data_IF_443023598494
#
_entry.id   IF_443023598494
#
_cell.length_a   1.000
_cell.length_b   1.000
_cell.length_c   1.000
_cell.angle_alpha   90.00
_cell.angle_beta   90.00
_cell.angle_gamma   90.00
#
_symmetry.space_group_name_H-M   'P 1'
#
loop_
_entity.id
_entity.type
_entity.pdbx_description
1 polymer ?
#
# COMPACT_ATOMS: atom_id res chain seq x y z
N UNK A 1 -33.84 -45.75 -3.24
CA UNK A 1 -34.81 -46.43 -1.72
C UNK A 1 -35.09 -47.60 -2.58
N UNK A 2 -35.20 -48.84 -2.05
CA UNK A 2 -36.30 -50.18 -2.47
C UNK A 2 -37.59 -49.58 -3.15
N UNK A 3 -37.95 -49.97 -4.11
CA UNK A 3 -39.54 -49.45 -4.11
C UNK A 3 -40.00 -50.50 -3.06
N UNK A 4 -41.02 -50.05 -2.18
CA UNK A 4 -41.76 -50.89 -1.54
C UNK A 4 -42.83 -51.44 -2.65
N UNK A 5 -42.86 -52.95 -3.29
CA UNK A 5 -44.22 -52.91 -4.00
C UNK A 5 -44.84 -53.23 -3.06
N UNK A 6 -46.13 -51.94 -2.97
CA UNK A 6 -47.38 -52.45 -2.46
C UNK A 6 -48.00 -53.59 -3.50
N UNK A 7 -48.32 -54.52 -2.71
CA UNK A 7 -49.17 -55.09 -2.95
C UNK A 7 -50.97 -54.70 -2.61
N UNK A 8 -51.16 -54.65 -3.94
CA UNK A 8 -52.72 -54.12 -4.29
C UNK A 8 -53.81 -55.21 -4.00
N UNK A 9 -53.23 -56.27 -4.34
CA UNK A 9 -54.22 -57.94 -4.34
C UNK A 9 -54.25 -58.10 -2.98
N UNK A 10 -53.74 -58.25 -2.46
CA UNK A 10 -53.19 -58.30 -0.70
C UNK A 10 -53.99 -57.35 -0.03
N UNK A 11 -53.80 -56.19 -0.41
CA UNK A 11 -54.98 -55.12 0.08
C UNK A 11 -56.10 -55.00 -0.03
N UNK A 12 -56.13 -55.52 -1.31
CA UNK A 12 -57.99 -55.21 -1.78
C UNK A 12 -58.59 -56.69 -1.21
N UNK A 13 -57.84 -57.28 -0.87
CA UNK A 13 -58.43 -58.65 -0.07
C UNK A 13 -59.01 -58.36 1.27
N UNK A 14 -58.11 -57.68 2.20
CA UNK A 14 -58.33 -57.61 3.28
C UNK A 14 -58.61 -56.78 3.66
N UNK A 15 -59.15 -55.66 3.56
CA UNK A 15 -60.45 -54.32 3.19
C UNK A 15 -61.63 -55.38 2.75
N UNK A 16 -61.83 -56.32 2.07
CA UNK A 16 -62.94 -56.97 1.82
C UNK A 16 -63.06 -57.98 3.04
N UNK A 17 -62.40 -58.78 3.38
CA UNK A 17 -62.23 -59.44 4.64
C UNK A 17 -62.51 -58.66 5.66
N UNK A 18 -62.37 -57.37 6.01
CA UNK A 18 -62.91 -56.64 6.86
C UNK A 18 -63.93 -55.88 6.97
N UNK A 19 -64.67 -56.39 5.58
CA UNK A 19 -66.48 -56.02 5.21
C UNK A 19 -66.91 -54.95 4.37
N UNK A 20 -65.14 -54.65 3.97
CA UNK A 20 -66.16 -53.30 2.94
C UNK A 20 -66.03 -53.96 1.51
N UNK A 21 -67.11 -52.95 0.96
CA UNK A 21 -67.68 -53.41 -0.55
C UNK A 21 -66.45 -53.16 -1.73
N UNK A 22 -66.23 -54.43 -2.16
CA UNK A 22 -65.36 -54.44 -2.85
C UNK A 22 -64.86 -53.40 -4.36
N UNK A 23 -65.89 -52.48 -4.08
CA UNK A 23 -65.62 -51.51 -5.19
C UNK A 23 -64.88 -50.42 -4.11
N UNK A 24 -65.36 -49.95 -3.01
CA UNK A 24 -64.65 -49.30 -2.68
C UNK A 24 -62.90 -49.76 -1.86
N UNK A 25 -63.02 -50.79 -1.98
CA UNK A 25 -61.59 -52.18 -1.58
C UNK A 25 -61.17 -51.48 -2.11
N UNK A 26 -61.01 -51.49 -4.05
CA UNK A 26 -59.91 -51.16 -4.93
C UNK A 26 -60.12 -49.76 -5.31
N UNK A 27 -60.92 -49.02 -5.19
CA UNK A 27 -60.48 -47.69 -4.88
C UNK A 27 -59.49 -46.72 -4.03
N UNK A 28 -59.71 -47.39 -2.62
CA UNK A 28 -58.80 -46.74 -1.37
C UNK A 28 -57.72 -47.48 -1.82
N UNK A 29 -57.43 -48.86 -2.22
CA UNK A 29 -56.16 -49.26 -2.73
C UNK A 29 -55.71 -48.40 -3.72
N UNK A 30 -55.97 -48.12 -4.85
CA UNK A 30 -55.96 -47.36 -6.17
C UNK A 30 -55.14 -46.01 -5.28
N UNK A 31 -55.78 -45.54 -4.65
CA UNK A 31 -55.36 -43.85 -4.29
C UNK A 31 -54.20 -44.18 -3.49
N UNK A 32 -54.30 -45.11 -2.65
CA UNK A 32 -52.97 -45.17 -2.17
C UNK A 32 -51.78 -45.77 -3.06
N UNK A 33 -51.72 -46.56 -4.11
CA UNK A 33 -50.98 -46.56 -4.84
C UNK A 33 -50.52 -45.16 -5.36
N UNK A 34 -51.29 -44.75 -5.87
CA UNK A 34 -51.14 -43.06 -6.78
C UNK A 34 -50.31 -42.03 -5.58
N UNK A 35 -50.71 -42.42 -4.22
CA UNK A 35 -50.01 -41.93 -3.32
C UNK A 35 -48.22 -42.06 -2.80
N UNK A 36 -48.39 -43.54 -3.04
CA UNK A 36 -47.05 -43.77 -2.94
C UNK A 36 -46.19 -43.87 -3.87
N UNK A 37 -47.24 -43.54 -5.15
CA UNK A 37 -46.36 -43.46 -7.10
C UNK A 37 -45.81 -42.18 -6.87
N UNK A 38 -46.16 -40.94 -5.86
CA UNK A 38 -45.99 -39.54 -5.96
C UNK A 38 -44.27 -39.33 -6.06
N UNK A 39 -43.76 -38.87 -6.99
CA UNK A 39 -42.18 -38.59 -6.38
C UNK A 39 -41.55 -38.02 -5.17
N UNK A 40 -40.72 -38.39 -4.81
CA UNK A 40 -40.18 -38.36 -3.06
C UNK A 40 -39.51 -37.01 -3.63
N UNK A 41 -40.41 -35.49 -2.89
CA UNK A 41 -40.04 -34.05 -2.79
C UNK A 41 -38.90 -34.01 -1.90
N UNK A 42 -38.21 -35.00 -1.13
CA UNK A 42 -37.21 -34.73 -0.35
C UNK A 42 -35.78 -34.19 -0.74
N UNK A 43 -35.57 -34.07 -2.13
CA UNK A 43 -34.67 -33.54 -2.57
C UNK A 43 -35.03 -32.15 -3.52
N UNK A 44 -35.73 -31.52 -3.07
CA UNK A 44 -36.52 -30.16 -3.58
C UNK A 44 -35.89 -29.43 -2.40
N UNK A 45 -34.99 -28.33 -2.64
CA UNK A 45 -34.88 -27.32 -1.85
C UNK A 45 -35.85 -26.80 -1.17
N UNK A 46 -36.05 -26.67 0.16
CA UNK A 46 -36.88 -25.81 0.80
C UNK A 46 -36.76 -24.58 0.49
N UNK A 47 -37.64 -23.69 1.54
CA UNK A 47 -37.49 -22.33 1.42
C UNK A 47 -36.66 -21.63 2.54
N UNK A 48 -35.92 -22.70 3.13
CA UNK A 48 -34.95 -22.74 4.60
C UNK A 48 -33.77 -22.62 3.65
N UNK A 49 -33.71 -23.47 2.80
CA UNK A 49 -32.01 -24.01 2.02
C UNK A 49 -31.87 -22.23 0.86
N UNK A 50 -32.80 -21.88 0.83
CA UNK A 50 -32.69 -20.54 -0.08
C UNK A 50 -32.03 -19.15 0.62
N UNK A 51 -32.33 -19.70 2.11
CA UNK A 51 -32.02 -18.70 2.82
C UNK A 51 -30.73 -18.50 2.82
N UNK A 52 -29.94 -19.22 2.98
CA UNK A 52 -28.52 -19.98 2.99
C UNK A 52 -28.37 -19.06 1.32
N UNK A 53 -28.91 -19.04 0.68
CA UNK A 53 -28.12 -18.57 -0.46
C UNK A 53 -27.97 -16.75 -0.68
N UNK A 54 -26.48 -16.50 -0.88
CA UNK A 54 -26.24 -15.30 -0.66
C UNK A 54 -27.48 -14.34 -1.55
N UNK A 55 -28.10 -13.25 -1.14
CA UNK A 55 -29.21 -12.46 -1.92
C UNK A 55 -28.79 -11.16 -2.36
N UNK A 56 -29.05 -11.01 -2.86
CA UNK A 56 -28.67 -9.62 -4.24
C UNK A 56 -28.24 -8.43 -3.47
N UNK A 57 -28.89 -8.59 -1.78
CA UNK A 57 -28.50 -7.81 -0.91
C UNK A 57 -27.25 -7.71 -0.24
N UNK A 58 -26.88 -8.93 -0.07
CA UNK A 58 -25.38 -9.39 0.16
C UNK A 58 -24.07 -8.76 -0.94
N UNK A 59 -24.72 -8.93 -2.32
CA UNK A 59 -23.87 -8.30 -3.04
C UNK A 59 -23.91 -6.93 -2.94
N UNK A 60 -24.49 -6.11 -2.27
CA UNK A 60 -24.39 -4.29 -2.34
C UNK A 60 -23.08 -4.15 -0.96
N UNK A 61 -22.57 -4.83 -0.50
CA UNK A 61 -21.70 -4.59 0.07
C UNK A 61 -20.04 -5.18 -0.43
N UNK A 62 -20.42 -5.52 -1.36
CA UNK A 62 -18.96 -5.67 -2.22
C UNK A 62 -18.67 -4.50 -3.11
N UNK A 63 -17.46 -4.10 -2.90
CA UNK A 63 -16.72 -2.90 -3.69
C UNK A 63 -17.06 -3.10 -5.26
N UNK A 64 -17.57 -2.32 -5.78
CA UNK A 64 -18.13 -2.30 -7.55
C UNK A 64 -16.37 -2.05 -8.34
N UNK A 65 -16.79 -2.62 -9.82
CA UNK A 65 -15.64 -2.35 -10.81
C UNK A 65 -15.41 -0.26 -10.88
N UNK A 66 -16.16 0.14 -10.54
CA UNK A 66 -16.41 1.42 -10.45
C UNK A 66 -15.88 2.19 -9.07
N UNK A 67 -15.81 1.44 -7.93
CA UNK A 67 -15.59 2.00 -6.95
C UNK A 67 -13.67 2.08 -6.80
N UNK A 68 -13.52 1.23 -7.63
CA UNK A 68 -11.97 1.01 -7.94
C UNK A 68 -11.08 1.70 -8.59
N UNK A 69 -12.09 2.38 -9.32
CA UNK A 69 -11.79 3.42 -10.42
C UNK A 69 -10.77 5.03 -9.98
N UNK A 70 -11.89 5.06 -8.71
CA UNK A 70 -11.23 6.17 -7.85
C UNK A 70 -10.11 6.55 -6.98
N UNK A 71 -9.60 4.87 -7.20
CA UNK A 71 -8.38 4.89 -6.62
C UNK A 71 -6.76 5.12 -7.61
N UNK A 72 -6.32 5.82 -7.22
CA UNK A 72 -4.86 6.12 -7.79
C UNK A 72 -4.24 5.03 -8.14
N UNK A 73 -4.00 4.55 -9.49
CA UNK A 73 -3.32 3.33 -9.86
C UNK A 73 -1.42 3.86 -10.14
N UNK A 74 -1.16 2.46 -10.08
CA UNK A 74 0.13 2.35 -10.40
C UNK A 74 1.12 3.44 -11.60
N UNK A 75 -0.06 3.79 -12.48
CA UNK A 75 0.27 4.75 -13.28
C UNK A 75 0.26 6.10 -12.91
N UNK A 76 -0.44 6.62 -12.02
CA UNK A 76 -0.80 8.31 -11.76
C UNK A 76 0.40 8.01 -10.28
N UNK A 77 1.29 7.05 -10.18
CA UNK A 77 2.32 7.17 -9.05
C UNK A 77 3.74 7.59 -9.94
N UNK A 78 3.62 7.47 -11.31
CA UNK A 78 4.76 7.83 -12.45
C UNK A 78 5.34 9.01 -12.42
N UNK A 79 3.99 9.90 -12.09
CA UNK A 79 4.11 11.31 -12.10
C UNK A 79 4.77 11.93 -10.77
N UNK A 80 4.85 11.53 -10.23
CA UNK A 80 5.67 11.69 -9.25
C UNK A 80 7.41 11.94 -9.43
N UNK A 81 8.04 13.22 -8.61
CA UNK A 81 9.49 12.69 -8.61
C UNK A 81 9.60 11.83 -7.86
N UNK A 82 10.75 11.40 -8.49
CA UNK A 82 11.00 9.71 -8.29
C UNK A 82 12.45 10.33 -7.23
N UNK A 83 12.72 8.96 -6.32
CA UNK A 83 13.75 9.61 -5.15
C UNK A 83 15.07 9.38 -6.33
N UNK A 84 15.23 9.15 -7.82
CA UNK A 84 16.72 9.45 -8.52
C UNK A 84 16.12 11.20 -8.95
N UNK A 85 14.63 11.84 -9.22
CA UNK A 85 14.99 13.23 -9.04
C UNK A 85 15.53 14.29 -8.35
N UNK A 86 15.14 13.52 -7.10
CA UNK A 86 15.85 14.01 -6.05
C UNK A 86 17.75 13.94 -5.84
N UNK A 87 18.26 13.18 -6.55
CA UNK A 87 19.61 13.33 -6.30
C UNK A 87 20.04 14.20 -7.61
N UNK A 88 19.63 14.70 -8.57
CA UNK A 88 20.01 15.83 -9.54
C UNK A 88 19.94 17.12 -8.48
N UNK A 89 19.55 17.67 -7.24
CA UNK A 89 19.56 18.27 -6.46
C UNK A 89 20.61 18.57 -5.88
N UNK A 90 21.17 19.65 -5.52
CA UNK A 90 22.11 19.77 -4.56
C UNK A 90 21.55 19.58 -2.95
N UNK A 91 22.73 18.42 -2.38
CA UNK A 91 22.01 17.84 -1.41
C UNK A 91 22.76 18.79 -0.11
N UNK A 92 22.43 18.37 1.17
CA UNK A 92 22.50 19.14 2.54
C UNK A 92 24.08 18.57 2.32
N UNK A 93 24.94 17.59 2.15
CA UNK A 93 26.53 17.65 1.88
C UNK A 93 27.27 18.59 0.95
N UNK A 94 26.68 18.38 -0.22
CA UNK A 94 27.14 19.50 -1.02
C UNK A 94 27.56 20.84 -0.80
N UNK A 95 26.68 21.52 -0.17
CA UNK A 95 26.28 22.67 0.43
C UNK A 95 27.15 23.11 1.91
N UNK A 96 27.60 21.80 2.85
CA UNK A 96 28.45 21.44 3.50
C UNK A 96 29.91 21.55 3.15
N UNK A 97 30.06 20.90 2.11
CA UNK A 97 31.44 20.98 1.52
C UNK A 97 31.76 22.14 0.81
N UNK A 98 30.98 22.92 -0.15
CA UNK A 98 31.20 24.17 -0.48
C UNK A 98 31.22 25.75 0.39
N UNK A 99 30.38 25.09 1.52
CA UNK A 99 30.68 26.11 3.01
C UNK A 99 32.05 26.07 3.60
N UNK A 100 32.37 24.53 3.56
CA UNK A 100 33.84 24.05 4.48
C UNK A 100 34.97 24.97 3.75
N UNK A 101 35.38 24.62 2.14
CA UNK A 101 36.06 25.47 1.39
C UNK A 101 35.71 26.86 1.46
N UNK A 102 35.08 27.26 1.16
CA UNK A 102 34.95 28.94 1.23
C UNK A 102 35.85 29.20 2.39
N UNK A 103 35.30 28.28 3.75
CA UNK A 103 35.98 28.95 4.80
C UNK A 103 37.46 28.83 5.24
N UNK A 104 38.08 27.97 3.84
CA UNK A 104 39.15 27.79 4.45
C UNK A 104 39.88 28.65 2.77
N UNK A 105 38.95 28.63 1.97
CA UNK A 105 39.51 30.06 1.62
C UNK A 105 39.89 31.44 2.03
N UNK A 106 38.86 31.71 2.76
CA UNK A 106 38.94 33.35 3.43
C UNK A 106 40.09 32.95 4.69
N UNK A 107 40.00 31.85 5.28
CA UNK A 107 40.89 31.63 6.52
C UNK A 107 42.59 31.89 5.65
N UNK A 108 42.51 31.42 4.62
CA UNK A 108 43.77 31.76 3.84
C UNK A 108 44.02 33.14 3.06
N UNK A 109 42.94 33.35 2.88
CA UNK A 109 43.46 34.80 2.47
C UNK A 109 43.48 36.22 3.55
N UNK A 110 42.64 35.80 4.90
CA UNK A 110 43.13 36.32 5.53
C UNK A 110 44.57 36.29 5.73
N UNK A 111 45.27 34.80 6.60
CA UNK A 111 46.42 34.47 6.79
C UNK A 111 47.13 35.38 5.62
N UNK A 112 47.11 35.09 4.13
CA UNK A 112 47.74 35.96 3.62
C UNK A 112 48.05 37.45 3.34
N UNK A 113 47.11 37.99 3.94
CA UNK A 113 47.11 39.53 4.19
C UNK A 113 47.11 39.96 5.37
N UNK A 114 47.52 39.15 6.78
CA UNK A 114 48.10 39.62 7.91
C UNK A 114 50.23 39.28 7.37
N UNK A 115 50.70 38.30 6.39
CA UNK A 115 51.57 38.31 6.24
C UNK A 115 51.94 39.13 5.47
N UNK A 116 51.63 39.89 4.38
CA UNK A 116 51.76 40.68 3.87
C UNK A 116 51.61 42.68 4.25
N UNK A 117 50.85 42.53 5.19
CA UNK A 117 50.92 43.48 6.13
C UNK A 117 52.46 43.27 6.82
N UNK A 118 52.47 42.39 7.53
CA UNK A 118 53.59 41.60 8.45
C UNK A 118 55.14 42.67 7.88
N UNK A 119 55.24 41.33 6.59
CA UNK A 119 56.27 42.18 5.51
C UNK A 119 56.60 43.40 5.25
N UNK A 120 55.49 44.82 4.84
CA UNK A 120 55.58 45.65 4.51
C UNK A 120 55.73 46.65 6.10
N UNK A 121 55.32 45.89 6.93
CA UNK A 121 55.46 46.51 8.04
C UNK A 121 57.02 46.59 8.22
N UNK A 122 57.78 45.66 8.51
CA UNK A 122 59.34 45.14 8.64
C UNK A 122 60.10 45.92 7.39
N UNK A 123 59.42 46.15 6.48
CA UNK A 123 60.42 46.57 5.28
C UNK A 123 60.21 48.44 5.62
N UNK A 124 59.55 49.25 6.00
CA UNK A 124 59.13 50.10 6.63
C UNK A 124 59.55 50.50 7.41
N UNK A 125 59.84 49.82 8.54
CA UNK A 125 60.77 49.81 9.93
C UNK A 125 62.01 49.99 9.99
N UNK A 126 62.44 48.66 8.80
CA UNK A 126 63.64 48.38 8.77
C UNK A 126 64.67 49.83 7.54
N UNK A 127 63.86 50.50 7.01
CA UNK A 127 63.72 51.53 6.16
C UNK A 127 64.26 52.84 6.86
N UNK A 128 63.50 52.83 7.84
CA UNK A 128 63.26 53.84 8.77
C UNK A 128 64.78 54.07 9.76
N UNK A 129 64.86 52.58 10.20
CA UNK A 129 65.98 52.38 11.35
C UNK A 129 67.54 53.09 10.41
N UNK A 130 67.38 52.66 9.04
CA UNK A 130 68.23 53.04 8.18
C UNK A 130 68.68 54.64 8.17
N UNK A 131 67.49 55.50 8.26
CA UNK A 131 67.67 57.01 8.05
C UNK A 131 67.71 57.61 9.08
N UNK A 132 67.71 56.28 10.45
CA UNK A 132 67.79 57.26 11.85
C UNK A 132 69.57 56.99 11.97
N UNK A 133 69.83 56.11 11.87
CA UNK A 133 71.32 55.72 11.24
C UNK A 133 72.20 57.05 10.90
N UNK A 134 71.64 57.04 9.28
CA UNK A 134 72.21 58.51 8.31
C UNK A 134 72.10 59.60 9.64
N UNK A 135 71.14 59.93 10.24
CA UNK A 135 70.81 61.15 10.72
C UNK A 135 71.66 61.35 12.14
N UNK A 136 72.20 59.98 12.92
CA UNK A 136 72.98 60.00 13.85
C UNK A 136 74.32 60.03 13.63
N UNK A 137 74.59 59.72 12.26
CA UNK A 137 76.28 59.58 11.60
C UNK A 137 76.18 61.23 11.11
N UNK A 138 75.91 61.46 10.57
CA UNK A 138 75.87 62.90 9.61
C UNK A 138 76.85 63.67 10.76
N UNK A 139 76.78 64.30 11.99
CA UNK A 139 77.15 65.12 12.68
C UNK A 139 78.40 65.00 13.33
N UNK A 140 78.41 63.38 13.11
CA UNK A 140 79.71 63.04 13.74
C UNK A 140 81.07 62.82 12.64
N UNK A 141 80.69 63.25 11.37
CA UNK A 141 81.25 63.28 10.20
C UNK A 141 81.88 64.89 9.47
N UNK A 142 81.72 65.48 10.48
CA UNK A 142 81.39 66.99 9.61
C UNK A 142 81.87 67.64 11.10
N UNK A 143 82.70 67.08 12.18
CA UNK A 143 83.77 67.50 13.18
C UNK A 143 85.19 66.36 13.33
#
# INVERSE_FOLDING_TARGET
MTAIGFDTLSASKRLRDAGMEERLADAVVEIVQQTAAMPDISHLSTKDDLKACATKDDLKQFATKDDLKQFATKDDLKQFATKEDLKLFATKEDLLETKLTLRMELAQLEARLSEKIRMQGWSLLGGMAVLLALYTALPKLIH
#
